data_IF_704672374517
#
_entry.id   IF_704672374517
#
_cell.length_a   1.000
_cell.length_b   1.000
_cell.length_c   1.000
_cell.angle_alpha   90.00
_cell.angle_beta   90.00
_cell.angle_gamma   90.00
#
_symmetry.space_group_name_H-M   'P 1'
#
loop_
_entity.id
_entity.type
_entity.pdbx_description
1 polymer ?
#
# COMPACT_ATOMS: atom_id res chain seq x y z
N UNK A 1 2.53 -14.93 13.15
CA UNK A 1 1.19 -14.87 12.28
C UNK A 1 0.64 -15.97 12.41
N UNK A 2 0.38 -17.04 12.23
CA UNK A 2 -0.14 -18.31 12.37
C UNK A 2 -0.41 -18.29 13.79
N UNK A 3 0.24 -18.38 14.93
CA UNK A 3 -0.60 -18.42 16.32
C UNK A 3 -1.73 -17.29 16.83
N UNK A 4 -1.12 -16.45 16.34
CA UNK A 4 -2.20 -14.90 16.33
C UNK A 4 -3.48 -15.15 15.71
N UNK A 5 -3.55 -15.48 14.59
CA UNK A 5 -5.29 -15.96 13.68
C UNK A 5 -5.52 -16.95 14.39
N UNK A 6 -5.03 -18.37 14.27
CA UNK A 6 -5.66 -19.01 15.42
C UNK A 6 -6.24 -18.98 16.77
N UNK A 7 -5.81 -17.70 17.52
CA UNK A 7 -5.42 -17.40 18.99
C UNK A 7 -7.22 -16.65 18.88
N UNK A 8 -7.05 -15.92 17.53
CA UNK A 8 -8.37 -14.68 17.38
C UNK A 8 -9.96 -15.72 16.95
N UNK A 9 -9.42 -16.45 16.48
CA UNK A 9 -10.23 -17.60 15.77
C UNK A 9 -10.99 -18.15 16.86
N UNK A 10 -10.07 -19.08 17.36
CA UNK A 10 -10.59 -20.02 18.70
C UNK A 10 -11.39 -19.48 19.59
N UNK A 11 -10.69 -18.43 19.73
CA UNK A 11 -11.52 -17.36 20.90
C UNK A 11 -12.98 -16.19 20.68
N UNK A 12 -13.07 -16.58 19.35
CA UNK A 12 -13.91 -16.34 18.71
C UNK A 12 -14.68 -14.60 18.88
N UNK A 13 -12.84 -13.69 18.66
CA UNK A 13 -12.92 -12.61 18.36
C UNK A 13 -13.98 -12.05 17.47
N UNK A 14 -14.53 -11.30 17.11
CA UNK A 14 -15.75 -10.75 16.16
C UNK A 14 -15.14 -10.24 15.24
N UNK A 15 -13.79 -9.55 15.52
CA UNK A 15 -12.97 -9.36 13.98
C UNK A 15 -11.88 -9.82 13.15
N UNK A 16 -11.51 -9.73 12.22
CA UNK A 16 -10.06 -10.39 12.07
C UNK A 16 -9.24 -9.40 12.33
N UNK A 17 -7.78 -10.96 12.48
CA UNK A 17 -6.63 -9.87 12.69
C UNK A 17 -6.04 -8.95 11.87
N UNK A 18 -5.64 -8.22 12.59
CA UNK A 18 -5.15 -6.44 11.95
C UNK A 18 -3.68 -6.83 11.14
N UNK A 19 -3.75 -6.67 10.45
CA UNK A 19 -1.52 -6.82 10.47
C UNK A 19 -1.22 -5.98 9.54
N UNK A 20 -0.11 -5.13 10.20
CA UNK A 20 1.08 -4.42 9.55
C UNK A 20 1.84 -5.43 9.44
N UNK A 21 2.66 -5.89 8.01
CA UNK A 21 2.84 -6.71 7.68
C UNK A 21 5.01 -5.98 7.75
N UNK A 22 5.85 -6.65 7.12
CA UNK A 22 7.16 -6.64 7.67
C UNK A 22 7.65 -5.96 6.52
N UNK A 23 8.91 -5.29 6.53
CA UNK A 23 9.48 -5.02 5.15
C UNK A 23 9.12 -3.46 4.47
N UNK A 24 8.71 -2.87 5.21
CA UNK A 24 7.94 -1.56 4.72
C UNK A 24 8.70 -0.40 3.86
N UNK A 25 8.67 -0.06 2.70
CA UNK A 25 9.41 0.40 1.91
C UNK A 25 10.83 -0.31 1.36
N UNK A 26 10.58 -1.71 1.61
CA UNK A 26 11.82 -2.47 0.73
C UNK A 26 11.02 -3.19 -0.38
N UNK A 27 11.84 -3.26 -1.62
CA UNK A 27 11.98 -3.49 -3.03
C UNK A 27 11.33 -4.86 -2.76
N UNK A 28 10.87 -5.48 -3.31
CA UNK A 28 10.52 -7.04 -3.57
C UNK A 28 9.64 -7.45 -2.13
N UNK A 29 9.06 -6.34 -1.00
CA UNK A 29 8.16 -6.61 -0.51
C UNK A 29 6.84 -7.31 -0.55
N UNK A 30 6.36 -7.52 -1.65
CA UNK A 30 4.91 -7.71 -1.76
C UNK A 30 5.30 -9.69 -1.49
N UNK A 31 6.51 -10.16 -1.86
CA UNK A 31 7.02 -12.13 -1.66
C UNK A 31 6.24 -11.84 -0.57
N UNK A 32 6.96 -11.10 0.54
CA UNK A 32 6.51 -11.52 2.20
C UNK A 32 5.15 -10.94 2.90
N UNK A 33 4.88 -10.23 1.88
CA UNK A 33 3.33 -9.55 1.93
C UNK A 33 2.79 -10.98 1.87
N UNK A 34 2.75 -11.36 0.19
CA UNK A 34 2.25 -12.65 0.18
C UNK A 34 2.41 -14.18 1.16
N UNK A 35 3.66 -14.16 1.65
CA UNK A 35 3.47 -15.52 3.03
C UNK A 35 3.03 -14.85 3.71
N UNK A 36 2.99 -13.95 4.36
CA UNK A 36 1.92 -13.31 5.75
C UNK A 36 0.72 -13.56 5.79
N UNK A 37 0.28 -13.34 4.22
CA UNK A 37 -1.10 -13.80 4.35
C UNK A 37 -1.56 -15.45 4.49
N UNK A 38 -0.32 -16.07 4.02
CA UNK A 38 -0.25 -17.77 3.57
C UNK A 38 -0.32 -18.22 4.97
N UNK A 39 0.71 -17.68 5.93
CA UNK A 39 0.67 -18.00 7.35
C UNK A 39 -0.65 -17.77 8.15
N UNK A 40 -1.87 -17.13 7.82
CA UNK A 40 -2.69 -16.84 8.34
C UNK A 40 -3.22 -18.80 7.97
N UNK A 41 -3.36 -19.08 6.90
CA UNK A 41 -4.29 -20.18 6.69
C UNK A 41 -5.77 -20.23 6.48
N UNK A 42 -6.01 -19.38 5.65
CA UNK A 42 -7.19 -19.03 5.10
C UNK A 42 -7.91 -18.79 6.62
N UNK A 43 -7.09 -18.01 8.02
CA UNK A 43 -8.45 -17.18 8.82
C UNK A 43 -8.57 -16.55 8.36
N UNK A 44 -9.54 -15.62 9.11
CA UNK A 44 -9.96 -13.99 8.93
C UNK A 44 -8.42 -13.40 9.01
N UNK A 45 -8.01 -12.45 8.11
CA UNK A 45 -7.13 -11.79 8.50
C UNK A 45 -7.62 -10.07 7.55
N UNK A 46 -6.66 -9.12 8.18
CA UNK A 46 -6.94 -7.56 7.81
C UNK A 46 -5.26 -7.24 7.46
N UNK A 47 -5.38 -6.94 6.04
CA UNK A 47 -3.88 -6.54 5.85
C UNK A 47 -4.03 -4.91 5.82
N UNK A 48 -3.03 -4.04 6.75
CA UNK A 48 -3.46 -2.55 6.94
C UNK A 48 -2.46 -1.74 5.47
N UNK A 49 -2.62 -0.94 4.99
CA UNK A 49 -2.28 -0.01 3.96
C UNK A 49 -1.17 -0.82 3.05
N UNK A 50 -1.94 -1.65 2.04
CA UNK A 50 -1.37 -2.92 1.82
C UNK A 50 -0.35 -2.35 0.88
N UNK A 51 -0.94 -0.83 0.45
CA UNK A 51 0.21 -0.14 -0.86
C UNK A 51 1.57 -0.20 -0.38
N UNK A 52 1.74 0.05 0.52
CA UNK A 52 2.72 -0.37 1.40
C UNK A 52 4.20 -1.54 1.55
N UNK A 53 3.17 -2.46 1.00
CA UNK A 53 3.29 -4.20 1.19
C UNK A 53 3.52 -4.59 -0.29
N UNK A 54 3.62 -3.70 -1.20
CA UNK A 54 3.38 -4.41 -2.64
C UNK A 54 3.61 -3.87 -3.78
N UNK A 55 5.53 -3.52 -3.33
CA UNK A 55 6.31 -2.96 -4.06
C UNK A 55 6.87 -4.59 -4.86
N UNK A 56 7.40 -4.27 -5.91
CA UNK A 56 7.72 -5.32 -6.93
C UNK A 56 9.60 -5.24 -7.17
N UNK A 57 9.89 -5.80 -7.27
CA UNK A 57 11.91 -5.19 -7.63
C UNK A 57 12.13 -5.21 -9.05
N UNK A 58 11.29 -5.38 -10.30
CA UNK A 58 11.66 -5.79 -11.52
C UNK A 58 12.06 -4.29 -11.80
N UNK A 59 12.38 -4.10 -13.53
CA UNK A 59 12.51 -3.18 -14.19
C UNK A 59 14.03 -2.47 -13.89
N UNK A 60 14.68 -1.55 -14.57
CA UNK A 60 16.13 -0.94 -14.35
C UNK A 60 16.39 0.07 -13.19
N UNK A 61 14.83 0.22 -12.10
CA UNK A 61 15.37 1.11 -10.88
C UNK A 61 15.09 0.20 -9.99
N UNK A 62 15.09 -1.80 -10.17
CA UNK A 62 14.83 -2.29 -9.21
C UNK A 62 13.92 -2.16 -8.38
N UNK A 63 12.70 -1.13 -8.76
CA UNK A 63 11.45 -1.11 -7.71
C UNK A 63 10.49 -1.12 -8.60
N UNK A 64 9.38 -1.72 -8.63
CA UNK A 64 7.91 -1.45 -9.70
C UNK A 64 6.74 -2.06 -8.75
N UNK A 65 5.62 -1.92 -9.44
CA UNK A 65 4.42 -2.44 -8.67
C UNK A 65 4.29 -3.86 -8.74
N UNK A 66 3.92 -4.22 -7.49
CA UNK A 66 3.59 -5.84 -7.15
C UNK A 66 2.06 -5.79 -7.16
N UNK A 67 1.31 -4.88 -7.52
CA UNK A 67 -0.12 -4.46 -7.24
C UNK A 67 -1.02 -5.89 -7.71
N UNK A 68 -0.78 -6.28 -9.15
CA UNK A 68 -1.36 -7.20 -9.77
C UNK A 68 -1.02 -8.45 -8.46
N UNK A 69 -0.17 -9.46 -8.63
CA UNK A 69 -0.06 -9.99 -7.82
C UNK A 69 -0.71 -10.22 -6.26
N UNK A 70 -0.53 -8.74 -5.58
CA UNK A 70 -1.33 -8.95 -4.48
C UNK A 70 -2.57 -9.20 -4.73
N UNK A 71 -3.62 -8.21 -5.91
CA UNK A 71 -4.62 -8.59 -5.79
C UNK A 71 -5.12 -9.75 -6.30
N UNK A 72 -4.32 -10.45 -7.26
CA UNK A 72 -4.88 -12.15 -7.08
C UNK A 72 -5.07 -13.03 -6.22
N UNK A 73 -4.17 -12.94 -4.79
CA UNK A 73 -4.11 -13.20 -3.35
C UNK A 73 -5.74 -12.88 -3.06
N UNK A 74 -5.52 -11.27 -3.40
CA UNK A 74 -7.40 -10.97 -2.22
C UNK A 74 -8.13 -11.23 -2.88
N UNK A 75 -8.57 -11.71 -4.08
CA UNK A 75 -10.01 -11.94 -4.79
C UNK A 75 -9.82 -13.49 -4.51
N UNK A 76 -8.69 -14.03 -5.06
CA UNK A 76 -8.29 -15.60 -4.25
C UNK A 76 -9.13 -16.07 -2.92
N UNK A 77 -8.53 -15.19 -1.74
CA UNK A 77 -8.72 -16.01 -0.48
C UNK A 77 -9.92 -15.19 0.03
N UNK A 78 -10.89 -16.00 0.82
CA UNK A 78 -12.40 -15.41 0.84
C UNK A 78 -12.36 -14.52 2.58
N UNK A 79 -11.65 -14.74 3.24
CA UNK A 79 -11.72 -14.36 4.65
C UNK A 79 -10.36 -13.33 4.72
N UNK A 80 -9.82 -12.55 3.26
CA UNK A 80 -8.76 -11.91 3.82
C UNK A 80 -9.21 -10.50 3.42
N UNK A 81 -9.03 -9.20 3.85
CA UNK A 81 -9.34 -8.04 3.40
C UNK A 81 -8.07 -7.19 3.54
N UNK A 82 -8.20 -6.13 3.12
CA UNK A 82 -7.15 -5.07 3.92
C UNK A 82 -7.95 -3.54 3.32
N UNK A 83 -7.22 -2.65 3.40
CA UNK A 83 -7.20 -1.32 3.25
C UNK A 83 -5.84 -0.98 2.45
N UNK A 84 -6.39 0.58 1.57
CA UNK A 84 -5.32 0.67 0.81
C UNK A 84 -4.04 1.59 1.60
N UNK A 85 -4.33 2.28 1.94
CA UNK A 85 -3.45 3.46 2.49
C UNK A 85 -3.03 4.19 1.79
N UNK A 86 -3.86 4.73 0.92
CA UNK A 86 -3.44 5.83 -0.61
C UNK A 86 -2.77 6.79 -0.86
N UNK A 87 -1.73 6.63 -0.54
CA UNK A 87 -0.27 8.00 -1.09
C UNK A 87 -1.37 9.12 -1.67
N UNK A 88 -1.02 10.29 -1.85
CA UNK A 88 -1.58 11.45 -2.52
C UNK A 88 -0.53 12.25 -2.32
N UNK A 89 -0.67 13.02 -3.30
CA UNK A 89 0.88 14.45 -3.25
C UNK A 89 -0.04 15.37 -2.73
N UNK A 90 1.03 15.75 -1.26
CA UNK A 90 1.05 17.07 -0.92
C UNK A 90 1.79 16.65 0.56
N UNK A 91 1.47 17.91 1.40
CA UNK A 91 1.82 17.80 2.56
C UNK A 91 0.95 16.81 3.60
N UNK A 92 2.24 16.17 4.37
CA UNK A 92 1.61 14.83 5.40
C UNK A 92 2.63 14.87 6.93
N UNK A 93 2.10 13.94 7.34
CA UNK A 93 3.08 13.68 8.64
C UNK A 93 2.94 11.73 8.50
N UNK A 94 4.48 11.57 8.77
CA UNK A 94 4.75 9.98 8.95
C UNK A 94 5.03 9.71 10.37
N UNK A 95 3.84 8.44 10.75
CA UNK A 95 4.52 8.33 11.85
C UNK A 95 5.54 6.46 11.66
N UNK A 96 6.75 6.22 12.23
CA UNK A 96 7.15 5.23 12.16
C UNK A 96 7.58 4.95 13.44
N UNK A 97 7.21 3.23 13.54
CA UNK A 97 7.44 2.43 14.61
C UNK A 97 8.43 1.31 13.98
N UNK A 98 9.04 1.68 13.27
CA UNK A 98 9.87 0.09 12.70
C UNK A 98 10.87 -0.41 13.57
N UNK A 99 10.98 -1.77 13.52
CA UNK A 99 11.94 -2.41 14.03
C UNK A 99 13.46 -2.25 13.35
N UNK A 100 14.03 -2.80 14.59
CA UNK A 100 15.75 -2.79 14.13
C UNK A 100 15.93 -3.56 12.67
N UNK A 101 15.21 -4.31 12.45
CA UNK A 101 15.44 -5.46 11.11
C UNK A 101 14.96 -4.54 10.22
N UNK A 102 14.28 -3.70 10.14
CA UNK A 102 13.70 -3.03 9.03
C UNK A 102 14.50 -1.60 9.00
N UNK A 103 15.01 -0.72 9.88
CA UNK A 103 16.19 0.08 10.39
C UNK A 103 17.48 -0.46 9.20
N UNK A 104 18.03 -1.83 9.81
CA UNK A 104 18.83 -2.85 8.85
C UNK A 104 18.53 -2.92 7.75
N UNK A 105 18.03 -2.67 7.08
CA UNK A 105 17.31 -3.35 5.87
C UNK A 105 17.33 -1.46 4.95
N UNK A 106 17.40 -0.83 5.55
CA UNK A 106 17.15 0.45 5.08
C UNK A 106 17.49 1.38 4.13
N UNK A 107 18.50 0.55 3.47
CA UNK A 107 19.80 0.79 2.17
C UNK A 107 18.71 0.26 1.27
N UNK A 108 18.04 -1.15 1.62
CA UNK A 108 17.09 -1.47 0.28
C UNK A 108 15.66 -0.61 0.52
N UNK A 109 15.69 0.36 1.01
CA UNK A 109 14.17 1.18 1.48
C UNK A 109 14.10 2.32 -0.16
N UNK A 110 12.48 2.12 -0.34
CA UNK A 110 12.59 3.21 -1.51
C UNK A 110 11.02 3.92 -0.45
N UNK A 111 10.08 4.68 -0.62
CA UNK A 111 10.95 5.97 -0.44
C UNK A 111 12.38 6.43 0.64
N UNK A 112 13.10 6.96 0.74
CA UNK A 112 14.07 7.69 1.75
C UNK A 112 13.35 8.72 2.97
N UNK A 113 11.80 8.12 2.58
CA UNK A 113 11.37 8.89 3.87
C UNK A 113 11.41 7.95 4.94
N UNK A 114 12.07 6.45 4.75
CA UNK A 114 11.92 5.48 5.89
C UNK A 114 13.89 5.85 6.46
N UNK A 115 14.58 6.09 5.37
CA UNK A 115 16.06 6.28 5.58
C UNK A 115 16.58 7.81 6.36
N UNK A 116 15.29 8.50 6.12
CA UNK A 116 15.59 10.00 6.56
C UNK A 116 15.62 9.96 8.54
N UNK A 117 14.64 8.98 8.63
CA UNK A 117 13.77 8.89 9.89
C UNK A 117 14.21 7.89 10.59
N UNK A 118 15.42 7.93 11.01
CA UNK A 118 16.17 6.48 12.06
C UNK A 118 15.72 7.11 13.22
N UNK A 119 14.61 8.09 13.53
CA UNK A 119 14.43 8.70 14.90
C UNK A 119 13.77 7.60 15.59
N UNK A 120 13.43 6.56 14.94
CA UNK A 120 12.98 5.23 15.64
C UNK A 120 13.90 4.38 16.30
N UNK A 121 15.10 4.66 15.55
CA UNK A 121 16.24 3.76 15.98
C UNK A 121 17.12 4.40 17.04
N UNK A 122 16.94 5.80 16.79
CA UNK A 122 17.73 6.47 18.12
C UNK A 122 16.63 6.97 19.14
N UNK A 123 15.39 7.11 19.19
CA UNK A 123 13.97 7.80 19.88
C UNK A 123 13.23 6.90 19.97
N UNK A 124 12.97 5.74 19.35
CA UNK A 124 11.76 4.96 19.17
C UNK A 124 10.56 5.17 18.72
N UNK A 125 9.82 5.86 18.85
CA UNK A 125 8.50 6.41 17.88
C UNK A 125 9.22 8.35 17.62
N UNK A 126 8.47 8.50 16.21
CA UNK A 126 8.59 9.86 15.60
C UNK A 126 7.13 9.70 14.68
N UNK A 127 7.25 11.27 15.27
CA UNK A 127 5.78 12.00 14.17
C UNK A 127 6.59 13.01 13.49
N UNK A 128 7.19 13.01 11.84
CA UNK A 128 7.97 13.75 10.97
C UNK A 128 6.92 13.96 9.75
N UNK A 129 7.02 15.32 9.82
CA UNK A 129 6.93 16.07 8.30
C UNK A 129 7.16 15.06 7.44
N UNK A 130 6.30 15.27 6.23
CA UNK A 130 6.34 14.29 4.50
C UNK A 130 6.10 15.07 3.52
N UNK A 131 6.63 15.15 2.59
CA UNK A 131 5.80 15.85 1.69
C UNK A 131 6.05 14.63 0.29
N UNK A 132 5.01 14.23 -0.31
CA UNK A 132 4.47 13.89 -1.43
C UNK A 132 4.86 14.31 -2.53
N UNK A 133 5.41 14.32 -3.53
CA UNK A 133 5.40 14.82 -4.80
C UNK A 133 5.17 13.95 -6.29
N UNK A 134 4.62 14.48 -7.03
CA UNK A 134 4.83 14.06 -8.68
C UNK A 134 5.71 13.67 -9.02
N UNK A 135 6.96 14.43 -8.65
CA UNK A 135 8.00 14.22 -9.68
C UNK A 135 8.80 13.28 -8.72
N UNK A 136 8.81 12.77 -8.36
CA UNK A 136 9.34 11.54 -7.47
C UNK A 136 9.15 10.20 -8.07
N UNK A 137 9.63 9.54 -9.11
CA UNK A 137 9.68 8.38 -9.24
C UNK A 137 9.00 7.64 -8.28
N UNK A 138 9.01 7.34 -7.15
CA UNK A 138 9.14 6.71 -6.04
C UNK A 138 7.56 6.95 -5.04
N UNK A 139 7.47 8.20 -5.29
CA UNK A 139 6.19 8.54 -4.33
C UNK A 139 5.21 8.65 -5.89
N UNK A 140 5.51 8.85 -7.29
CA UNK A 140 4.52 8.37 -7.84
C UNK A 140 4.26 6.55 -8.24
N UNK A 141 4.76 5.92 -7.95
CA UNK A 141 4.97 4.55 -8.14
C UNK A 141 3.79 4.13 -6.91
N UNK A 142 3.96 4.85 -5.84
CA UNK A 142 3.17 4.74 -4.83
C UNK A 142 1.63 5.17 -5.22
N UNK A 143 1.51 6.06 -5.21
CA UNK A 143 0.69 6.78 -5.90
C UNK A 143 -0.06 5.63 -7.05
N UNK A 144 0.35 5.30 -7.87
CA UNK A 144 -0.18 4.04 -8.45
C UNK A 144 -0.44 2.97 -8.03
N UNK A 145 0.28 2.12 -7.89
CA UNK A 145 0.14 1.44 -6.79
C UNK A 145 -1.43 1.09 -5.82
N UNK A 146 -1.28 2.24 -4.84
CA UNK A 146 -2.59 2.21 -4.24
C UNK A 146 -3.78 2.40 -5.23
N UNK A 147 -3.88 3.16 -6.27
CA UNK A 147 -5.13 3.07 -7.16
C UNK A 147 -5.02 1.80 -8.09
N UNK A 148 -4.03 1.00 -8.26
CA UNK A 148 -4.44 -0.24 -9.08
C UNK A 148 -4.60 -1.54 -8.29
N UNK A 149 -4.26 -0.90 -6.99
CA UNK A 149 -4.47 -2.39 -5.94
C UNK A 149 -6.13 -2.19 -5.49
N UNK A 150 -6.39 -1.15 -6.12
CA UNK A 150 -8.43 -0.97 -5.56
C UNK A 150 -9.07 -0.82 -6.51
N UNK A 151 -8.64 -0.94 -7.78
CA UNK A 151 -9.29 -0.99 -9.14
C UNK A 151 -9.06 -2.40 -9.56
N UNK A 152 -8.17 -3.45 -8.94
CA UNK A 152 -8.02 -4.62 -9.94
C UNK A 152 -8.13 -5.63 -8.71
N UNK A 153 -9.15 -5.35 -7.53
CA UNK A 153 -9.88 -5.91 -6.21
C UNK A 153 -11.17 -6.12 -7.05
N UNK A 154 -11.68 -7.51 -7.42
CA UNK A 154 -12.83 -7.71 -7.81
C UNK A 154 -14.38 -7.62 -6.79
N UNK A 155 -13.85 -7.72 -5.71
CA UNK A 155 -14.67 -8.15 -4.27
C UNK A 155 -15.01 -6.52 -3.95
N UNK A 156 -15.93 -5.60 -3.42
CA UNK A 156 -15.73 -4.48 -3.38
C UNK A 156 -15.47 -4.56 -1.57
N UNK A 157 -16.09 -5.54 -1.00
CA UNK A 157 -16.35 -6.22 0.71
C UNK A 157 -14.73 -6.49 0.89
N UNK A 158 -13.79 -6.73 0.04
CA UNK A 158 -12.55 -7.15 0.51
C UNK A 158 -11.62 -5.42 0.61
N UNK A 159 -11.68 -4.55 -0.09
CA UNK A 159 -10.86 -3.63 -0.54
C UNK A 159 -11.70 -2.39 0.36
N UNK A 160 -10.59 -1.82 1.21
CA UNK A 160 -11.34 -0.31 2.20
C UNK A 160 -10.50 0.70 1.73
N UNK A 161 -11.40 1.75 1.23
CA UNK A 161 -10.71 3.08 0.75
C UNK A 161 -9.67 3.56 1.77
N UNK A 162 -8.43 3.57 1.86
CA UNK A 162 -7.96 4.60 3.37
C UNK A 162 -7.00 5.13 2.56
N UNK A 163 -6.43 6.47 3.40
CA UNK A 163 -5.13 6.98 3.53
C UNK A 163 -4.03 6.75 4.38
N UNK A 164 -4.30 5.62 4.96
CA UNK A 164 -3.84 5.66 6.05
C UNK A 164 -2.71 6.54 6.95
N UNK A 165 -4.01 8.23 7.42
CA UNK A 165 -3.93 9.11 7.59
C UNK A 165 -3.41 9.23 9.07
N UNK A 166 -1.94 10.24 9.44
CA UNK A 166 -2.02 11.09 7.93
C UNK A 166 -1.03 10.56 7.55
N UNK A 167 -0.33 9.71 7.16
CA UNK A 167 0.85 9.17 6.72
C UNK A 167 0.49 9.07 4.99
N UNK A 168 -0.70 8.40 4.15
CA UNK A 168 -0.23 8.46 2.51
C UNK A 168 -1.07 9.85 2.42
N UNK A 169 -1.61 10.32 3.24
CA UNK A 169 -2.76 11.70 2.75
C UNK A 169 -3.31 12.54 3.82
N UNK A 170 -3.97 13.50 4.27
CA UNK A 170 -5.16 13.44 5.14
C UNK A 170 -5.95 13.06 4.37
N UNK A 171 -7.34 12.86 5.57
CA UNK A 171 -8.33 12.72 5.33
C UNK A 171 -9.69 13.49 4.37
N UNK A 172 -9.06 14.79 4.45
CA UNK A 172 -9.24 15.87 3.83
C UNK A 172 -9.51 15.49 2.04
N UNK A 173 -8.34 14.74 2.32
CA UNK A 173 -8.25 14.40 0.46
C UNK A 173 -9.48 13.52 -0.03
N UNK A 174 -9.57 12.73 0.78
CA UNK A 174 -11.04 11.80 -0.10
C UNK A 174 -11.63 12.11 -0.94
N UNK A 175 -12.38 13.03 -1.35
CA UNK A 175 -13.51 13.89 -2.47
C UNK A 175 -12.09 13.49 -3.79
N UNK A 176 -10.90 13.98 -3.63
CA UNK A 176 -9.69 13.93 -4.86
C UNK A 176 -9.75 12.47 -4.72
N UNK A 177 -9.76 11.72 -4.01
CA UNK A 177 -9.27 10.25 -4.08
C UNK A 177 -10.15 9.59 -4.52
N UNK A 178 -11.82 9.52 -4.82
CA UNK A 178 -12.92 9.74 -4.64
C UNK A 178 -12.63 10.11 -6.64
N UNK A 179 -12.72 10.96 -7.09
CA UNK A 179 -12.69 11.44 -8.08
C UNK A 179 -11.54 10.64 -9.19
N UNK A 180 -10.38 10.39 -8.37
CA UNK A 180 -9.13 9.34 -9.40
C UNK A 180 -9.58 7.82 -9.50
N UNK A 181 -10.65 7.37 -8.76
CA UNK A 181 -11.01 6.28 -9.05
C UNK A 181 -12.43 6.01 -10.01
N UNK A 182 -13.00 7.01 -9.98
CA UNK A 182 -14.37 7.51 -10.86
C UNK A 182 -13.79 8.02 -11.86
N UNK A 183 -13.08 8.82 -12.03
CA UNK A 183 -12.75 9.41 -13.19
C UNK A 183 -11.27 9.16 -13.92
N UNK A 184 -11.58 8.13 -14.71
CA UNK A 184 -10.25 7.75 -15.82
C UNK A 184 -9.59 8.46 -17.00
N UNK A 185 -10.42 9.84 -17.27
CA UNK A 185 -9.92 10.42 -17.87
C UNK A 185 -8.77 11.46 -16.91
N UNK A 186 -9.78 11.72 -15.59
CA UNK A 186 -8.54 13.14 -14.84
C UNK A 186 -7.74 12.04 -14.02
N UNK A 187 -7.51 10.82 -14.26
CA UNK A 187 -6.46 9.87 -13.75
C UNK A 187 -4.98 9.59 -14.41
N UNK A 188 -5.26 9.46 -15.73
CA UNK A 188 -4.62 9.24 -16.92
C UNK A 188 -3.92 10.92 -17.30
N UNK A 189 -4.71 11.68 -17.14
CA UNK A 189 -3.98 12.98 -17.13
C UNK A 189 -2.95 13.61 -16.49
N UNK A 190 -3.46 12.94 -15.25
CA UNK A 190 -2.50 13.38 -14.01
C UNK A 190 -1.30 12.10 -14.24
N UNK A 191 -1.24 10.97 -14.63
CA UNK A 191 -0.63 10.09 -14.69
C UNK A 191 0.42 10.68 -15.48
N UNK A 192 0.03 11.18 -16.69
CA UNK A 192 0.72 11.87 -17.78
C UNK A 192 1.64 12.56 -17.55
N UNK A 193 1.37 13.72 -16.24
CA UNK A 193 1.85 14.83 -15.95
C UNK A 193 3.45 14.57 -14.80
N UNK A 194 3.33 12.97 -14.61
CA UNK A 194 4.14 13.10 -13.76
C UNK A 194 5.39 12.51 -14.07
N UNK A 195 6.39 11.98 -13.90
CA UNK A 195 7.36 11.23 -13.92
C UNK A 195 7.74 10.24 -15.26
N UNK A 196 8.51 10.70 -16.17
CA UNK A 196 8.21 10.27 -17.67
C UNK A 196 8.26 8.60 -17.62
N UNK A 197 8.82 7.98 -16.27
CA UNK A 197 9.31 6.84 -16.22
C UNK A 197 8.44 6.03 -15.73
N UNK A 198 7.36 6.69 -15.06
CA UNK A 198 6.26 6.12 -14.67
C UNK A 198 5.59 4.90 -15.27
N UNK A 199 5.12 5.71 -16.40
CA UNK A 199 4.07 4.95 -17.36
C UNK A 199 4.21 3.51 -17.79
N UNK A 200 5.92 2.98 -17.76
CA UNK A 200 6.59 2.10 -17.92
C UNK A 200 6.71 0.74 -16.75
N UNK A 201 6.18 1.42 -15.65
CA UNK A 201 6.26 0.73 -14.00
C UNK A 201 4.46 0.49 -13.42
N UNK A 202 3.97 1.38 -14.32
CA UNK A 202 1.90 0.60 -13.87
C UNK A 202 1.51 0.13 -14.94
N UNK A 203 0.71 -0.58 -14.58
CA UNK A 203 -0.56 -0.94 -15.72
C UNK A 203 -2.27 -0.11 -15.28
N UNK A 204 -1.62 1.20 -14.38
CA UNK A 204 -3.32 2.09 -14.36
C UNK A 204 -4.33 2.29 -15.53
N UNK A 205 -3.07 2.89 -16.71
CA UNK A 205 -3.57 3.26 -17.65
C UNK A 205 -4.71 2.12 -18.33
N UNK A 206 -4.23 0.96 -18.27
CA UNK A 206 -4.99 -0.42 -18.81
C UNK A 206 -6.04 -0.48 -18.40
N UNK A 207 -5.81 -0.05 -16.71
CA UNK A 207 -7.59 -0.45 -15.67
C UNK A 207 -8.54 0.13 -16.00
N UNK A 208 -9.68 0.21 -16.31
CA UNK A 208 -10.51 0.95 -16.50
C UNK A 208 -11.47 1.85 -15.12
N UNK A 209 -12.49 2.18 -15.21
CA UNK A 209 -13.22 2.71 -14.10
C UNK A 209 -13.29 2.31 -13.16
N UNK A 210 -13.22 2.77 -11.61
CA UNK A 210 -13.92 1.74 -10.53
C UNK A 210 -15.41 1.26 -10.72
N UNK A 211 -15.44 0.17 -10.36
CA UNK A 211 -16.53 -0.48 -10.04
C UNK A 211 -18.06 -0.29 -9.19
N UNK A 212 -17.61 1.10 -8.58
CA UNK A 212 -18.12 1.50 -7.36
C UNK A 212 -19.76 2.30 -7.94
N UNK A 213 -20.29 2.04 -9.06
CA UNK A 213 -21.30 1.75 -9.88
C UNK A 213 -21.86 1.08 -11.06
N UNK A 214 -21.61 -0.15 -10.72
CA UNK A 214 -22.13 -1.25 -12.21
C UNK A 214 -23.23 -1.95 -11.21
N UNK A 215 -23.83 -1.83 -10.51
CA UNK A 215 -24.64 -2.43 -10.09
C UNK A 215 -26.46 -1.44 -9.99
#
# INVERSE_FOLDING_TARGET
MRVLARAVYELGVPHPLHVHCSNLGVPGNFKSTIETIKAAEGLPVHITHIQFHSYGNNGDRNFSSASAEITEYINKIPNLTCDVGQVLFGQTATMSGDSMKQHANHSHAHPDKWLCMDIECEAGCGVVPFKYTDQSFVNALQWAIGLETFLLTEDPDKIFLTTDHPNGAPFTSYPHLIKLLMDKTFRDNLLDQMSVDISKHTILKDIKSCLLYTS
#
